data_IF_224093311554
#
_entry.id   IF_224093311554
#
_cell.length_a   1.000
_cell.length_b   1.000
_cell.length_c   1.000
_cell.angle_alpha   90.00
_cell.angle_beta   90.00
_cell.angle_gamma   90.00
#
_symmetry.space_group_name_H-M   'P 1'
#
loop_
_entity.id
_entity.type
_entity.pdbx_description
1 polymer ?
#
# COMPACT_ATOMS: atom_id res chain seq x y z
N UNK A 1 -8.48 -78.12 4.77
CA UNK A 1 -8.30 -76.77 3.82
C UNK A 1 -9.25 -75.57 4.15
N UNK A 2 -9.79 -75.94 5.51
CA UNK A 2 -10.85 -74.78 5.89
C UNK A 2 -9.65 -73.55 6.49
N UNK A 3 -9.07 -74.06 7.53
CA UNK A 3 -7.69 -73.16 8.14
C UNK A 3 -7.45 -72.59 7.24
N UNK A 4 -6.53 -72.93 5.95
CA UNK A 4 -5.42 -72.37 5.36
C UNK A 4 -5.93 -71.19 4.24
N UNK A 5 -7.65 -71.01 4.08
CA UNK A 5 -7.84 -70.04 3.44
C UNK A 5 -8.60 -68.72 4.56
N UNK A 6 -8.97 -68.98 5.61
CA UNK A 6 -9.37 -68.12 6.66
C UNK A 6 -7.79 -67.43 7.03
N UNK A 7 -6.92 -67.71 6.89
CA UNK A 7 -5.35 -67.36 7.33
C UNK A 7 -5.24 -65.77 5.99
N UNK A 8 -5.06 -66.98 4.59
CA UNK A 8 -4.76 -66.55 3.58
C UNK A 8 -5.91 -64.87 3.52
N UNK A 9 -6.99 -65.11 3.62
CA UNK A 9 -7.93 -63.83 3.94
C UNK A 9 -7.63 -63.06 4.69
N UNK A 10 -7.12 -63.11 5.86
CA UNK A 10 -6.79 -62.19 7.44
C UNK A 10 -5.42 -61.30 6.72
N UNK A 11 -4.26 -62.38 6.18
CA UNK A 11 -3.23 -61.79 5.38
C UNK A 11 -3.64 -60.85 4.49
N UNK A 12 -4.74 -60.69 3.45
CA UNK A 12 -5.06 -59.83 1.94
C UNK A 12 -6.10 -58.98 2.81
N UNK A 13 -6.33 -59.08 3.92
CA UNK A 13 -7.20 -57.97 4.53
C UNK A 13 -6.24 -57.17 5.56
N UNK A 14 -5.56 -57.80 5.80
CA UNK A 14 -4.43 -56.69 6.57
C UNK A 14 -3.38 -55.84 6.03
N UNK A 15 -2.96 -56.56 4.19
CA UNK A 15 -2.16 -55.91 3.42
C UNK A 15 -3.03 -54.98 3.04
N UNK A 16 -4.51 -54.97 2.58
CA UNK A 16 -5.26 -54.20 1.84
C UNK A 16 -5.82 -52.75 2.92
N UNK A 17 -5.63 -53.22 4.12
CA UNK A 17 -5.68 -52.12 5.22
C UNK A 17 -4.28 -51.49 5.50
N UNK A 18 -2.82 -52.29 5.32
CA UNK A 18 -2.36 -51.26 5.26
C UNK A 18 -1.96 -50.52 4.06
N UNK A 19 -1.74 -50.93 3.02
CA UNK A 19 -2.17 -50.06 1.55
C UNK A 19 -3.19 -49.15 1.73
N UNK A 20 -3.99 -49.07 2.34
CA UNK A 20 -5.34 -48.26 2.82
C UNK A 20 -5.07 -47.08 3.71
N UNK A 21 -4.39 -47.24 5.05
CA UNK A 21 -3.15 -46.48 6.22
C UNK A 21 -2.60 -46.01 5.66
N UNK A 22 -1.11 -46.57 4.96
CA UNK A 22 -0.38 -45.82 3.66
C UNK A 22 -0.63 -45.04 3.13
N UNK A 23 -1.74 -45.17 2.08
CA UNK A 23 -2.22 -44.40 1.16
C UNK A 23 -2.61 -42.94 1.91
N UNK A 24 -3.44 -43.31 3.24
CA UNK A 24 -4.17 -42.45 3.65
C UNK A 24 -3.04 -41.50 4.71
N UNK A 25 -1.92 -42.12 5.38
CA UNK A 25 -1.30 -41.02 5.79
C UNK A 25 -0.55 -40.65 4.97
N UNK A 26 -0.04 -41.01 3.58
CA UNK A 26 0.83 -40.23 2.48
C UNK A 26 -0.35 -39.10 1.83
N UNK A 27 -2.00 -39.68 1.99
CA UNK A 27 -2.29 -38.51 1.29
C UNK A 27 -2.73 -37.53 2.50
N UNK A 28 -2.31 -37.34 3.55
CA UNK A 28 -2.12 -36.28 4.61
C UNK A 28 -1.17 -35.20 4.46
N UNK A 29 -0.52 -35.86 3.28
CA UNK A 29 0.83 -35.36 3.15
C UNK A 29 0.74 -33.97 2.02
N UNK A 30 -0.61 -33.58 1.95
CA UNK A 30 -1.00 -32.12 1.06
C UNK A 30 -0.57 -31.06 2.50
N UNK A 31 0.50 -30.85 2.65
CA UNK A 31 1.00 -30.37 4.24
C UNK A 31 0.98 -28.46 4.06
N UNK A 32 -0.03 -28.27 3.03
CA UNK A 32 -0.26 -26.74 3.18
C UNK A 32 -1.12 -26.32 4.05
N UNK A 33 -0.75 -25.69 5.26
CA UNK A 33 -1.52 -24.81 6.39
C UNK A 33 -1.05 -23.70 6.27
N UNK A 34 -2.08 -23.15 6.30
CA UNK A 34 -2.57 -21.55 6.62
C UNK A 34 -2.75 -20.98 8.01
N UNK A 35 -1.88 -20.03 8.58
CA UNK A 35 -1.99 -19.35 9.94
C UNK A 35 -3.40 -19.01 10.22
N UNK A 36 -3.69 -19.15 11.24
CA UNK A 36 -4.81 -18.45 11.57
C UNK A 36 -4.36 -16.85 11.96
N UNK A 37 -5.00 -16.05 11.43
CA UNK A 37 -4.49 -14.43 11.93
C UNK A 37 -5.68 -13.78 12.06
N UNK A 38 -6.43 -13.44 13.36
CA UNK A 38 -7.63 -12.39 14.01
C UNK A 38 -7.26 -11.56 13.50
N UNK A 39 -5.89 -10.25 13.45
CA UNK A 39 -5.77 -9.78 13.68
C UNK A 39 -5.46 -8.82 11.78
N UNK A 40 -5.22 -7.52 12.02
CA UNK A 40 -5.03 -7.21 10.80
C UNK A 40 -3.68 -6.85 10.47
N UNK A 41 -3.30 -7.30 9.70
CA UNK A 41 -1.45 -7.11 9.44
C UNK A 41 -1.50 -5.87 9.13
N UNK A 42 -0.37 -5.08 9.76
CA UNK A 42 0.03 -3.85 9.56
C UNK A 42 1.18 -3.35 9.18
N UNK A 43 1.12 -2.61 7.87
CA UNK A 43 2.82 -2.64 7.69
C UNK A 43 2.78 -0.94 7.35
N UNK A 44 3.90 -0.19 7.74
CA UNK A 44 4.45 0.77 7.33
C UNK A 44 4.31 1.41 5.99
N UNK A 45 3.74 2.13 5.26
CA UNK A 45 4.23 2.82 3.99
C UNK A 45 5.51 2.22 3.66
N UNK A 46 6.81 2.80 4.15
CA UNK A 46 7.79 2.62 3.88
C UNK A 46 8.39 1.17 3.66
N UNK A 47 7.86 0.27 4.61
CA UNK A 47 8.24 -1.16 4.68
C UNK A 47 7.72 -1.73 3.06
N UNK A 48 6.50 -1.18 2.81
CA UNK A 48 5.69 -2.08 1.69
C UNK A 48 6.19 -2.69 0.47
N UNK A 49 7.46 -2.64 0.41
CA UNK A 49 8.31 -3.10 -0.76
C UNK A 49 8.89 -4.00 -0.07
N UNK A 50 9.59 -4.63 0.77
CA UNK A 50 9.82 -5.40 1.99
C UNK A 50 9.03 -6.43 2.75
N UNK A 51 7.85 -6.00 2.95
CA UNK A 51 7.13 -6.79 4.30
C UNK A 51 6.06 -7.76 4.22
N UNK A 52 5.77 -8.87 2.76
CA UNK A 52 5.18 -9.44 2.72
C UNK A 52 5.66 -10.99 1.85
N UNK A 53 6.18 -11.56 2.72
CA UNK A 53 6.93 -12.77 2.21
C UNK A 53 5.51 -13.90 2.42
N UNK A 54 5.33 -13.53 1.82
CA UNK A 54 4.15 -15.06 1.61
C UNK A 54 4.22 -16.63 2.14
N UNK A 55 5.46 -16.97 2.66
CA UNK A 55 5.75 -18.29 3.46
C UNK A 55 5.67 -17.99 4.91
N UNK A 56 5.41 -16.60 5.53
CA UNK A 56 5.50 -15.86 6.87
C UNK A 56 4.14 -16.60 7.17
N UNK A 57 2.74 -16.91 6.38
CA UNK A 57 1.64 -16.66 6.13
C UNK A 57 0.78 -18.52 6.33
N UNK A 58 2.29 -19.34 6.74
CA UNK A 58 1.80 -20.75 6.56
C UNK A 58 2.47 -21.33 7.33
N UNK A 59 2.00 -22.34 8.26
CA UNK A 59 2.43 -23.10 9.38
C UNK A 59 3.54 -24.57 8.89
N UNK A 60 2.45 -25.45 7.92
CA UNK A 60 2.79 -26.44 6.78
C UNK A 60 3.31 -26.48 6.12
N UNK A 61 4.60 -27.01 5.30
CA UNK A 61 5.43 -26.66 4.13
C UNK A 61 5.26 -27.40 3.52
N UNK A 62 4.90 -28.07 1.91
CA UNK A 62 5.50 -28.12 1.13
C UNK A 62 6.90 -27.85 0.52
N UNK A 63 7.90 -28.60 0.21
CA UNK A 63 9.26 -28.15 -0.16
C UNK A 63 9.27 -27.63 -1.67
N UNK A 64 8.58 -28.38 -2.11
CA UNK A 64 8.18 -28.06 -3.51
C UNK A 64 6.93 -27.23 -4.28
N UNK A 65 6.60 -26.49 -3.23
CA UNK A 65 5.60 -25.36 -3.30
C UNK A 65 5.45 -24.10 -3.96
N UNK A 66 5.19 -23.35 -4.68
CA UNK A 66 5.68 -21.91 -5.52
C UNK A 66 4.11 -21.72 -4.63
N UNK A 67 4.53 -20.33 -3.26
CA UNK A 67 3.82 -19.59 -2.42
C UNK A 67 3.86 -18.20 -3.40
N UNK A 68 2.51 -17.63 -3.70
CA UNK A 68 2.34 -15.84 -4.49
C UNK A 68 1.70 -15.53 -3.13
N UNK A 69 1.70 -14.00 -3.20
CA UNK A 69 1.02 -12.89 -2.57
C UNK A 69 0.46 -12.21 -4.12
N UNK A 70 -1.15 -12.05 -4.16
CA UNK A 70 -1.65 -11.07 -5.26
C UNK A 70 -0.78 -10.35 -5.66
N UNK A 71 -0.48 -9.96 -6.45
CA UNK A 71 0.27 -8.13 -6.73
C UNK A 71 -0.64 -7.23 -6.02
N UNK A 72 -1.35 -6.27 -4.91
CA UNK A 72 -1.87 -5.46 -4.66
C UNK A 72 -0.94 -4.55 -6.10
N UNK A 73 -1.87 -3.93 -6.47
CA UNK A 73 -1.87 -2.36 -6.63
C UNK A 73 -2.34 -1.95 -5.32
N UNK A 74 -1.15 -1.42 -5.29
CA UNK A 74 -0.87 -0.45 -3.51
C UNK A 74 -1.19 0.39 -3.59
N UNK A 75 -2.72 1.09 -4.02
CA UNK A 75 -3.49 1.81 -4.28
C UNK A 75 -3.91 2.49 -3.09
N UNK A 76 -4.02 1.76 -2.07
CA UNK A 76 -4.76 1.77 -0.56
C UNK A 76 -4.13 2.05 0.22
N UNK A 77 -3.96 2.69 0.82
CA UNK A 77 -3.09 3.30 2.08
C UNK A 77 -3.89 4.06 3.08
N UNK A 78 -3.80 3.74 4.33
CA UNK A 78 -4.89 3.90 5.57
C UNK A 78 -6.27 3.10 5.25
N UNK A 79 -6.35 1.88 5.25
CA UNK A 79 -7.17 1.54 4.95
C UNK A 79 -6.70 0.14 4.79
N UNK A 80 -8.10 -0.97 5.24
CA UNK A 80 -7.96 -2.04 5.25
C UNK A 80 -8.33 -2.84 4.19
N UNK A 81 -7.38 -3.69 3.83
CA UNK A 81 -7.69 -4.07 1.94
C UNK A 81 -7.60 -5.90 2.26
N UNK A 82 -8.44 -6.30 1.30
CA UNK A 82 -7.83 -7.77 1.72
C UNK A 82 -6.48 -8.51 0.99
N UNK A 83 -5.52 -8.99 1.50
CA UNK A 83 -4.43 -9.73 1.06
C UNK A 83 -4.50 -11.20 0.75
N UNK A 84 -4.64 -11.70 0.02
CA UNK A 84 -4.35 -13.30 -0.54
C UNK A 84 -3.01 -13.85 -0.78
N UNK A 85 -2.95 -14.85 0.38
CA UNK A 85 -2.07 -15.65 0.09
C UNK A 85 -2.29 -16.87 -0.66
N UNK A 86 -1.86 -17.01 -1.54
CA UNK A 86 -1.75 -18.61 -2.32
C UNK A 86 -0.94 -19.52 -2.40
N UNK A 87 -0.89 -20.50 -2.57
CA UNK A 87 -0.13 -22.08 -2.82
C UNK A 87 -0.14 -22.72 -3.55
N UNK A 88 0.82 -23.63 -4.48
CA UNK A 88 0.37 -24.45 -5.42
C UNK A 88 1.44 -25.41 -5.39
N UNK A 89 1.43 -26.65 -4.95
CA UNK A 89 2.27 -27.77 -4.81
C UNK A 89 2.31 -27.90 -6.36
N UNK A 90 4.36 -28.27 -6.24
CA UNK A 90 4.36 -28.70 -7.46
C UNK A 90 4.82 -30.20 -7.66
N UNK A 91 4.45 -30.82 -6.69
CA UNK A 91 4.33 -32.81 -6.39
C UNK A 91 3.25 -32.62 -7.63
N UNK A 92 2.25 -32.70 -7.15
CA UNK A 92 0.99 -32.77 -7.46
C UNK A 92 0.12 -31.97 -8.78
N UNK A 93 0.93 -30.77 -8.88
CA UNK A 93 0.30 -29.45 -9.76
C UNK A 93 -1.34 -29.17 -9.64
N UNK A 94 -2.44 -29.63 -8.92
CA UNK A 94 -3.68 -29.72 -8.59
C UNK A 94 -3.69 -29.31 -7.48
N UNK A 95 -2.86 -28.89 -5.97
CA UNK A 95 -3.68 -28.38 -5.00
C UNK A 95 -3.16 -27.12 -5.11
N UNK A 96 -4.10 -26.64 -4.95
CA UNK A 96 -4.12 -24.79 -5.26
C UNK A 96 -4.82 -24.40 -3.81
N UNK A 97 -4.04 -24.15 -2.78
CA UNK A 97 -4.79 -23.43 -1.75
C UNK A 97 -4.60 -21.85 -1.55
N UNK A 98 -5.77 -21.14 -0.77
CA UNK A 98 -5.50 -19.93 -1.13
C UNK A 98 -6.00 -19.69 0.41
N UNK A 99 -5.92 -18.44 0.83
CA UNK A 99 -6.17 -17.72 2.41
C UNK A 99 -6.23 -16.15 2.15
N UNK A 100 -7.42 -15.71 2.69
CA UNK A 100 -7.61 -14.30 2.84
C UNK A 100 -7.13 -13.55 4.08
N UNK A 101 -6.32 -12.87 4.20
CA UNK A 101 -5.91 -11.80 5.18
C UNK A 101 -6.33 -10.38 5.30
N UNK A 102 -6.25 -9.77 6.23
CA UNK A 102 -6.62 -8.46 6.29
C UNK A 102 -5.35 -7.57 6.40
N UNK A 103 -4.94 -6.46 5.43
CA UNK A 103 -3.48 -6.00 5.73
C UNK A 103 -4.13 -4.59 5.69
N UNK A 104 -3.38 -3.60 6.27
CA UNK A 104 -3.32 -2.13 6.16
C UNK A 104 -1.92 -1.61 6.27
N UNK A 105 -2.04 -0.84 5.16
CA UNK A 105 -0.72 -0.63 4.66
C UNK A 105 -0.76 1.14 5.52
N UNK A 106 -0.01 2.13 6.64
CA UNK A 106 0.15 2.88 7.38
C UNK A 106 1.05 3.88 6.35
N UNK A 107 0.60 5.14 6.55
CA UNK A 107 1.19 6.40 6.13
C UNK A 107 0.95 7.52 7.01
N UNK A 108 1.58 7.69 7.72
CA UNK A 108 1.55 8.77 8.83
C UNK A 108 2.38 10.09 8.78
N UNK A 109 2.95 10.24 7.61
CA UNK A 109 3.78 11.96 7.40
C UNK A 109 2.80 12.47 6.23
N UNK A 110 2.70 13.69 6.92
CA UNK A 110 2.42 14.64 6.18
C UNK A 110 3.27 15.05 4.92
N UNK A 111 2.63 15.41 3.75
CA UNK A 111 3.57 16.27 3.15
C UNK A 111 4.25 17.76 3.44
N UNK A 112 5.48 18.03 3.31
CA UNK A 112 5.93 19.44 3.70
C UNK A 112 6.31 20.27 2.65
N UNK A 113 6.01 21.48 3.12
CA UNK A 113 5.95 23.08 2.11
C UNK A 113 7.07 23.96 3.07
N UNK A 114 7.69 23.84 2.05
CA UNK A 114 8.85 25.15 2.46
C UNK A 114 8.93 25.89 1.53
N UNK A 115 9.09 27.61 2.42
CA UNK A 115 9.12 28.45 1.33
C UNK A 115 10.31 29.67 1.44
N UNK A 116 11.08 29.27 1.03
CA UNK A 116 12.82 30.11 0.89
C UNK A 116 12.71 31.77 0.60
N UNK A 117 11.69 32.15 0.05
CA UNK A 117 11.96 33.31 -0.98
C UNK A 117 11.71 34.65 -0.39
N UNK A 118 11.83 35.93 -1.04
CA UNK A 118 12.02 37.12 0.06
C UNK A 118 9.95 37.43 0.68
N UNK A 119 9.62 37.61 1.54
CA UNK A 119 8.08 38.17 2.07
C UNK A 119 7.61 39.79 1.13
N UNK A 120 9.02 40.49 0.96
CA UNK A 120 8.52 41.87 0.05
C UNK A 120 9.37 41.76 -1.37
N UNK A 121 8.63 41.62 -2.65
CA UNK A 121 9.30 41.91 -3.93
C UNK A 121 9.43 43.21 -3.83
N UNK A 122 10.47 43.87 -4.65
CA UNK A 122 10.28 44.78 -5.27
C UNK A 122 9.60 44.94 -6.70
N UNK A 123 9.15 46.08 -6.88
CA UNK A 123 8.07 45.92 -8.15
C UNK A 123 9.46 45.84 -9.42
N UNK A 124 10.34 46.55 -9.29
CA UNK A 124 11.28 46.22 -10.67
C UNK A 124 11.96 44.76 -10.71
N UNK A 125 11.25 43.99 -9.89
CA UNK A 125 11.93 42.55 -9.71
C UNK A 125 10.72 41.53 -10.19
N UNK A 126 9.82 41.88 -9.87
CA UNK A 126 8.44 41.73 -10.35
C UNK A 126 8.02 40.34 -11.43
N UNK A 127 8.59 41.16 -12.49
CA UNK A 127 8.51 40.03 -13.68
C UNK A 127 9.16 38.81 -13.97
N UNK A 128 10.54 38.66 -12.55
CA UNK A 128 11.32 37.70 -12.44
C UNK A 128 10.99 36.71 -11.43
N UNK A 129 9.89 37.45 -10.50
CA UNK A 129 9.68 36.68 -9.28
C UNK A 129 8.38 35.41 -9.90
N UNK A 130 8.99 33.83 -9.62
CA UNK A 130 8.40 33.00 -9.95
C UNK A 130 8.54 32.58 -8.58
N UNK A 131 6.96 32.27 -7.61
CA UNK A 131 6.64 31.65 -6.41
C UNK A 131 7.68 30.16 -6.28
N UNK A 132 7.20 29.38 -7.55
CA UNK A 132 7.96 27.83 -7.73
C UNK A 132 9.48 28.27 -7.82
N UNK A 133 10.06 29.06 -8.21
CA UNK A 133 11.57 28.90 -8.03
C UNK A 133 11.90 29.20 -6.36
N UNK A 134 11.14 29.26 -5.19
CA UNK A 134 11.50 29.65 -3.51
C UNK A 134 10.63 28.93 -2.79
N UNK A 135 9.47 27.85 -3.66
CA UNK A 135 8.71 26.69 -2.75
C UNK A 135 9.87 25.43 -3.38
N UNK A 136 9.34 24.91 -2.62
CA UNK A 136 10.00 23.57 -2.07
C UNK A 136 8.37 22.55 -1.72
N UNK A 137 8.12 21.58 -2.22
CA UNK A 137 6.56 20.47 -1.83
C UNK A 137 7.24 19.50 -2.21
N UNK A 138 7.68 18.41 -1.19
CA UNK A 138 7.82 17.41 -1.09
C UNK A 138 7.01 16.68 -0.46
N UNK A 139 7.17 15.38 -0.15
CA UNK A 139 6.56 13.92 0.63
C UNK A 139 7.98 13.32 1.01
N UNK A 140 7.67 13.06 1.80
CA UNK A 140 8.64 12.49 2.94
C UNK A 140 8.67 10.51 3.33
N UNK A 141 9.66 10.25 2.75
CA UNK A 141 10.00 8.52 2.38
C UNK A 141 11.15 8.35 4.00
N UNK A 142 10.70 7.52 4.76
CA UNK A 142 11.53 6.88 6.05
C UNK A 142 12.75 6.44 5.81
N UNK A 143 12.77 5.32 4.39
CA UNK A 143 13.68 4.33 3.74
C UNK A 143 15.22 4.75 3.87
N UNK A 144 14.83 6.21 3.44
CA UNK A 144 16.15 6.80 3.20
C UNK A 144 16.51 8.19 3.40
N UNK A 145 14.97 8.82 4.31
CA UNK A 145 15.33 10.01 4.15
C UNK A 145 15.68 11.07 2.98
N UNK A 146 15.14 10.30 1.80
CA UNK A 146 14.78 10.81 0.20
C UNK A 146 13.37 11.30 0.42
N UNK A 147 13.57 12.97 -0.21
CA UNK A 147 12.48 13.52 -0.62
C UNK A 147 12.37 13.51 -1.97
N UNK A 148 10.46 13.14 -2.45
CA UNK A 148 9.59 13.04 -3.71
C UNK A 148 9.08 14.38 -3.49
N UNK A 149 9.38 14.52 -4.84
CA UNK A 149 9.17 16.25 -5.08
C UNK A 149 7.80 15.90 -5.73
N UNK A 150 6.62 16.60 -5.02
CA UNK A 150 5.27 16.83 -5.28
C UNK A 150 5.37 17.53 -6.75
N UNK A 151 4.26 17.29 -7.71
CA UNK A 151 4.18 18.29 -8.65
C UNK A 151 3.22 19.43 -8.70
N UNK A 152 3.27 20.39 -9.18
CA UNK A 152 1.92 21.58 -9.14
C UNK A 152 0.76 20.51 -10.22
N UNK A 153 -0.31 21.35 -9.03
CA UNK A 153 -1.60 20.83 -10.32
C UNK A 153 -2.65 22.27 -10.63
N UNK A 154 -3.15 22.09 -11.75
CA UNK A 154 -4.14 23.11 -11.83
C UNK A 154 -5.56 23.09 -10.25
N UNK A 155 -5.78 22.17 -9.84
CA UNK A 155 -6.54 21.90 -8.88
C UNK A 155 -6.05 20.39 -8.28
N UNK A 156 -6.29 19.97 -7.15
CA UNK A 156 -6.26 18.51 -6.56
C UNK A 156 -7.56 17.92 -6.81
N UNK A 157 -8.42 17.15 -7.62
CA UNK A 157 -9.43 15.87 -7.66
C UNK A 157 -9.50 15.39 -6.68
N UNK A 158 -10.14 15.27 -5.57
CA UNK A 158 -10.37 14.46 -4.79
C UNK A 158 -11.45 13.21 -5.16
N UNK A 159 -11.14 12.27 -5.66
CA UNK A 159 -12.12 10.74 -6.21
C UNK A 159 -12.28 10.08 -4.74
N UNK A 160 -13.87 9.59 -4.82
CA UNK A 160 -14.02 9.35 -3.89
C UNK A 160 -14.39 7.28 -4.14
N UNK A 161 -13.69 6.69 -3.77
CA UNK A 161 -14.20 4.94 -4.16
C UNK A 161 -14.90 4.62 -3.12
N UNK A 162 -16.12 4.18 -3.41
CA UNK A 162 -16.70 3.17 -2.25
C UNK A 162 -15.97 1.93 -2.30
N UNK A 163 -15.59 1.75 -1.28
CA UNK A 163 -15.21 -0.24 -0.70
C UNK A 163 -16.38 -0.77 -0.20
N UNK A 164 -17.27 -0.51 0.47
CA UNK A 164 -18.12 -0.46 1.36
C UNK A 164 -18.90 0.67 1.70
N UNK A 165 -21.01 0.16 1.98
CA UNK A 165 -21.98 1.22 2.63
C UNK A 165 -21.39 2.33 3.54
N UNK A 166 -20.29 2.07 4.16
CA UNK A 166 -19.60 2.91 5.06
C UNK A 166 -18.26 2.95 5.29
N UNK A 167 -17.38 2.87 4.21
CA UNK A 167 -16.03 2.77 3.76
C UNK A 167 -15.80 3.13 2.54
N UNK A 168 -15.54 4.72 2.87
CA UNK A 168 -14.87 6.05 1.66
C UNK A 168 -13.56 5.93 2.03
N UNK A 169 -12.82 5.50 0.33
CA UNK A 169 -11.55 5.88 0.27
C UNK A 169 -11.50 7.31 -0.17
N UNK A 170 -10.34 8.83 0.02
CA UNK A 170 -10.35 9.89 -0.67
C UNK A 170 -8.55 9.49 -1.49
N UNK A 171 -8.49 9.86 -2.78
CA UNK A 171 -7.72 9.55 -3.59
C UNK A 171 -7.52 10.46 -4.14
N UNK A 172 -6.51 11.66 -3.98
CA UNK A 172 -6.39 12.24 -5.17
C UNK A 172 -4.89 12.16 -5.75
N UNK A 173 -4.71 12.50 -7.05
CA UNK A 173 -3.04 12.50 -7.63
C UNK A 173 -1.98 13.38 -6.95
N UNK A 174 -1.29 12.60 -6.53
CA UNK A 174 -0.01 13.43 -5.41
C UNK A 174 0.35 14.34 -6.62
N UNK A 175 0.35 15.77 -5.39
CA UNK A 175 0.80 16.55 -5.77
C UNK A 175 0.57 18.37 -5.18
N UNK A 176 0.41 19.20 -5.48
CA UNK A 176 0.44 20.59 -4.88
C UNK A 176 -0.42 21.13 -5.64
N UNK A 177 -1.03 22.40 -5.15
CA UNK A 177 -1.71 23.34 -5.94
C UNK A 177 -1.52 24.95 -4.55
N UNK A 178 -1.48 26.52 -5.39
CA UNK A 178 -1.19 27.55 -4.70
C UNK A 178 -2.69 28.02 -5.26
N UNK A 179 -3.00 29.09 -4.04
CA UNK A 179 -4.14 29.97 -4.57
C UNK A 179 -3.64 31.61 -4.16
N UNK A 180 -3.71 32.08 -5.08
CA UNK A 180 -3.38 33.32 -4.46
C UNK A 180 -4.75 34.39 -4.80
N UNK A 181 -4.76 34.95 -3.40
CA UNK A 181 -6.01 35.75 -3.22
C UNK A 181 -7.46 35.31 -2.91
N UNK A 182 -7.13 33.65 -3.27
CA UNK A 182 -8.23 32.43 -3.39
C UNK A 182 -8.40 32.37 -4.80
N UNK A 183 -7.91 32.85 -6.18
CA UNK A 183 -7.36 32.75 -7.55
C UNK A 183 -6.41 31.35 -7.51
N UNK A 184 -7.01 30.52 -8.95
CA UNK A 184 -5.53 29.71 -8.90
C UNK A 184 -4.58 30.12 -9.94
N UNK A 185 -4.75 31.65 -9.80
CA UNK A 185 -3.61 32.06 -10.89
C UNK A 185 -3.04 33.26 -10.01
N UNK A 186 -1.81 33.28 -9.85
CA UNK A 186 -1.01 34.54 -9.25
C UNK A 186 -0.93 35.62 -9.90
N UNK A 187 -1.20 36.47 -10.07
CA UNK A 187 -0.98 37.90 -10.47
C UNK A 187 -0.50 38.68 -9.14
N UNK A 188 0.73 38.83 -9.19
CA UNK A 188 1.22 39.94 -7.85
C UNK A 188 1.52 41.38 -8.10
N UNK A 189 0.46 42.08 -8.32
CA UNK A 189 0.07 43.27 -8.37
C UNK A 189 0.88 44.42 -6.94
N UNK A 190 0.21 45.77 -7.26
CA UNK A 190 0.92 46.54 -5.81
C UNK A 190 -0.10 46.38 -4.85
N UNK A 191 0.51 45.86 -3.75
CA UNK A 191 -0.15 45.22 -2.53
C UNK A 191 0.40 44.31 -1.48
N UNK A 192 -0.73 43.46 -0.63
CA UNK A 192 -0.51 42.72 0.05
C UNK A 192 -1.16 41.18 -0.38
N UNK A 193 -0.54 39.97 -0.76
CA UNK A 193 -1.06 39.15 -1.71
C UNK A 193 -1.29 37.88 -0.44
N UNK A 194 -1.97 37.27 -0.57
CA UNK A 194 -2.45 35.88 0.29
C UNK A 194 -2.24 34.65 -0.35
N UNK A 195 -1.06 33.80 0.00
CA UNK A 195 -0.91 32.84 -0.87
C UNK A 195 -1.22 31.49 -0.17
N UNK A 196 -2.09 30.65 -0.60
CA UNK A 196 -2.35 29.44 0.32
C UNK A 196 -2.00 28.29 -0.05
N UNK A 197 -0.90 27.62 0.01
CA UNK A 197 -0.38 26.27 -0.57
C UNK A 197 -1.47 25.21 0.11
N UNK A 198 -1.34 23.84 -0.65
CA UNK A 198 -2.04 22.68 -0.23
C UNK A 198 -1.55 21.47 -0.70
N UNK A 199 -0.46 20.93 -0.27
CA UNK A 199 0.01 20.02 -0.74
C UNK A 199 -0.70 18.56 -0.26
N UNK A 200 -0.74 17.56 -1.12
CA UNK A 200 -1.23 16.04 -1.27
C UNK A 200 -0.79 14.99 -1.20
N UNK A 201 -0.42 14.00 -0.46
CA UNK A 201 0.70 12.75 -0.93
C UNK A 201 0.09 12.07 -1.84
N UNK A 202 -1.49 12.25 -1.85
CA UNK A 202 -2.29 10.70 -2.80
C UNK A 202 -2.51 9.29 -2.40
N UNK A 203 -2.48 9.54 -0.50
CA UNK A 203 -2.81 8.73 -0.06
C UNK A 203 -3.25 9.45 1.27
N UNK A 204 -4.29 10.49 1.26
CA UNK A 204 -4.85 11.05 2.13
C UNK A 204 -4.34 12.07 3.24
N UNK A 205 -3.10 12.54 2.69
CA UNK A 205 -2.72 12.45 3.78
C UNK A 205 -2.76 14.56 3.09
N UNK A 206 -2.94 15.55 3.56
CA UNK A 206 -2.51 16.64 3.67
C UNK A 206 -2.01 17.81 4.19
N UNK A 207 -1.31 18.75 3.89
CA UNK A 207 -0.51 19.77 4.44
C UNK A 207 -0.78 20.97 3.44
N UNK A 208 -1.07 21.84 4.67
CA UNK A 208 -1.75 23.70 4.63
C UNK A 208 -0.26 24.51 4.92
N UNK A 209 -0.32 25.49 3.81
CA UNK A 209 1.09 26.78 4.45
C UNK A 209 0.13 28.14 3.94
N UNK A 210 -0.14 29.13 4.55
CA UNK A 210 -0.07 30.59 4.37
C UNK A 210 0.92 31.54 4.04
N UNK A 211 1.10 32.05 3.30
CA UNK A 211 2.16 33.33 3.05
C UNK A 211 1.75 34.38 2.82
N UNK A 212 2.02 35.35 2.92
CA UNK A 212 1.86 36.91 2.62
C UNK A 212 2.59 37.46 1.92
N UNK A 213 2.98 37.88 1.05
CA UNK A 213 3.63 38.61 0.28
C UNK A 213 3.30 39.99 -0.26
N UNK A 214 4.42 41.23 -0.05
CA UNK A 214 4.06 42.55 -0.21
C UNK A 214 5.14 43.02 -1.53
N UNK A 215 4.20 43.50 -2.40
CA UNK A 215 4.69 44.48 -3.79
C UNK A 215 4.89 45.34 -3.22
N UNK A 216 5.88 46.11 -3.57
CA UNK A 216 6.33 47.36 -2.76
C UNK A 216 7.08 48.48 -4.41
N UNK A 217 6.60 49.25 -4.92
CA UNK A 217 7.05 50.56 -5.47
C UNK A 217 8.33 51.43 -5.23
N UNK A 218 9.28 51.25 -5.49
CA UNK A 218 10.35 52.03 -5.40
C UNK A 218 11.09 52.30 -6.08
#
# INVERSE_FOLDING_TARGET
MKNKANIFLFTACLFTFGLITYNMLTYEKNQIEFKEIEEVITIDWEEREQAIDPKDFVSAYDEDAVYLTSNFEIMLVNVEQPLVISAISQEDRHTFAKKEYRLLIKDEKDPVIEYHGPKVIKHADMNDFRLEDYLEVYDIGDTTAEKYPLTCKDSLTESVYNLSDDKQMYVTDAGYMYLCDGNSTCDFDEGIHHVKIIADDGHGRTSEKDLVLEVEWY
#
